data_IF_296169242111
#
_entry.id   IF_296169242111
#
_cell.length_a   1.000
_cell.length_b   1.000
_cell.length_c   1.000
_cell.angle_alpha   90.00
_cell.angle_beta   90.00
_cell.angle_gamma   90.00
#
_symmetry.space_group_name_H-M   'P 1'
#
loop_
_entity.id
_entity.type
_entity.pdbx_description
1 polymer ?
#
# COMPACT_ATOMS: atom_id res chain seq x y z
N UNK A 1 3.17 11.96 11.79
CA UNK A 1 4.08 11.64 10.12
C UNK A 1 3.37 12.34 9.52
N UNK A 2 2.85 13.58 9.19
CA UNK A 2 2.41 14.40 8.43
C UNK A 2 3.64 15.36 7.95
N UNK A 3 4.44 15.92 8.72
CA UNK A 3 5.09 16.87 8.44
C UNK A 3 6.28 16.55 7.44
N UNK A 4 6.87 15.79 7.42
CA UNK A 4 7.87 15.45 6.01
C UNK A 4 7.07 15.82 4.64
N UNK A 5 8.30 16.29 4.04
CA UNK A 5 7.43 16.32 2.98
C UNK A 5 7.57 15.50 1.35
N UNK A 6 6.54 15.90 0.90
CA UNK A 6 5.82 14.53 0.18
C UNK A 6 7.23 13.79 -1.04
N UNK A 7 7.71 14.66 -1.36
CA UNK A 7 9.37 13.67 -2.19
C UNK A 7 10.03 12.50 -1.25
N UNK A 8 10.43 13.17 0.15
CA UNK A 8 10.14 12.21 1.03
C UNK A 8 9.91 11.21 1.59
N UNK A 9 8.78 11.65 1.69
CA UNK A 9 7.38 10.42 1.76
C UNK A 9 7.25 9.07 0.70
N UNK A 10 7.25 9.51 -0.54
CA UNK A 10 7.40 8.84 -2.06
C UNK A 10 8.30 7.96 -2.23
N UNK A 11 9.68 8.80 -1.39
CA UNK A 11 11.12 8.08 -1.51
C UNK A 11 11.49 6.66 -0.52
N UNK A 12 10.75 6.77 0.13
CA UNK A 12 10.78 5.64 1.43
C UNK A 12 9.49 4.84 1.11
N UNK A 13 8.70 4.83 0.37
CA UNK A 13 7.46 4.07 0.05
C UNK A 13 8.20 2.98 -1.02
N UNK A 14 9.03 4.29 -2.13
CA UNK A 14 9.87 3.49 -3.56
C UNK A 14 10.89 2.26 -3.05
N UNK A 15 11.76 2.95 -1.93
CA UNK A 15 12.37 1.77 -0.92
C UNK A 15 12.14 0.67 -0.16
N UNK A 16 10.90 0.81 0.18
CA UNK A 16 9.75 -0.18 0.59
C UNK A 16 9.52 -0.81 -0.38
N UNK A 17 9.04 -0.64 -1.72
CA UNK A 17 8.53 -1.27 -2.57
C UNK A 17 9.72 -2.61 -2.81
N UNK A 18 11.13 -1.84 -3.13
CA UNK A 18 12.31 -2.69 -3.51
C UNK A 18 12.67 -3.44 -2.65
N UNK A 19 12.18 -2.97 -1.20
CA UNK A 19 12.62 -3.73 0.22
C UNK A 19 11.25 -5.29 -0.15
N UNK A 20 10.15 -5.01 -0.31
CA UNK A 20 9.49 -5.76 -0.70
C UNK A 20 9.52 -6.90 -1.86
N UNK A 21 9.79 -6.41 -2.72
CA UNK A 21 10.22 -7.18 -4.07
C UNK A 21 11.23 -7.72 -4.20
N UNK A 22 12.46 -7.78 -3.00
CA UNK A 22 13.53 -8.48 -3.37
C UNK A 22 13.63 -9.76 -1.59
N UNK A 23 12.85 -9.35 -0.88
CA UNK A 23 12.76 -9.93 0.33
C UNK A 23 11.55 -10.45 0.99
N UNK A 24 10.61 -10.09 0.20
CA UNK A 24 8.73 -10.66 1.19
C UNK A 24 8.68 -11.77 2.17
N UNK A 25 9.09 -13.11 1.55
CA UNK A 25 9.24 -14.46 1.56
C UNK A 25 9.69 -14.32 2.66
N UNK A 26 11.26 -13.45 3.27
CA UNK A 26 11.66 -13.48 4.15
C UNK A 26 11.40 -12.59 5.38
N UNK A 27 9.97 -12.05 5.39
CA UNK A 27 9.62 -11.20 6.64
C UNK A 27 8.79 -12.21 7.20
N UNK A 28 8.61 -11.68 8.97
CA UNK A 28 7.79 -12.49 9.57
C UNK A 28 6.66 -12.42 9.36
N UNK A 29 5.41 -13.07 9.54
CA UNK A 29 4.23 -12.38 9.42
C UNK A 29 4.04 -11.15 9.85
N UNK A 30 4.05 -10.96 11.03
CA UNK A 30 3.53 -10.11 11.65
C UNK A 30 4.39 -8.24 11.16
N UNK A 31 5.40 -8.81 10.31
CA UNK A 31 5.89 -7.86 9.19
C UNK A 31 5.35 -7.28 8.54
N UNK A 32 4.72 -7.94 7.67
CA UNK A 32 4.39 -8.77 6.37
C UNK A 32 2.63 -7.58 7.04
N UNK A 33 2.04 -8.12 7.79
CA UNK A 33 0.75 -7.80 8.15
C UNK A 33 0.86 -6.66 8.82
N UNK A 34 1.46 -5.51 9.28
CA UNK A 34 2.34 -4.25 9.63
C UNK A 34 1.88 -3.27 8.48
N UNK A 35 2.82 -4.46 7.38
CA UNK A 35 3.07 -3.14 6.08
C UNK A 35 1.88 -3.42 5.41
N UNK A 36 0.88 -4.07 5.17
CA UNK A 36 -0.23 -4.22 4.63
C UNK A 36 -1.14 -3.20 5.03
N UNK A 37 -1.18 -3.54 6.77
CA UNK A 37 -2.12 -2.62 7.07
C UNK A 37 -1.81 -1.02 6.67
N UNK A 38 -0.70 -0.74 6.99
CA UNK A 38 0.33 0.82 7.02
C UNK A 38 0.09 1.46 5.56
N UNK A 39 -0.04 0.78 4.55
CA UNK A 39 -0.40 0.87 3.11
C UNK A 39 -1.58 1.05 2.85
N UNK A 40 -2.09 -0.10 3.50
CA UNK A 40 -3.98 0.42 2.67
C UNK A 40 -4.58 1.40 3.24
N UNK A 41 -4.25 1.85 4.59
CA UNK A 41 -4.31 3.20 5.75
C UNK A 41 -3.99 4.37 4.86
N UNK A 42 -3.09 4.44 4.08
CA UNK A 42 -2.78 5.72 3.49
C UNK A 42 -3.09 5.60 2.02
N UNK A 43 -4.09 4.34 1.46
CA UNK A 43 -4.30 4.88 -0.18
C UNK A 43 -5.66 5.69 -0.26
N UNK A 44 -5.92 6.46 0.67
CA UNK A 44 -6.58 7.71 0.93
C UNK A 44 -5.70 8.88 1.26
N UNK A 45 -4.04 9.21 0.74
CA UNK A 45 -3.46 10.02 0.85
C UNK A 45 -4.14 11.27 0.17
N UNK A 46 -4.34 12.60 0.74
CA UNK A 46 -5.06 13.58 -0.43
C UNK A 46 -3.50 14.02 -1.07
N UNK A 47 -2.33 13.54 -1.59
CA UNK A 47 -1.42 13.97 -2.25
C UNK A 47 -1.11 12.56 -3.21
N UNK A 48 -1.76 13.06 -4.90
CA UNK A 48 -1.76 12.03 -5.63
C UNK A 48 -0.18 10.93 -5.94
N UNK A 49 0.76 12.16 -5.86
CA UNK A 49 2.04 11.10 -5.86
C UNK A 49 2.23 10.08 -4.80
N UNK A 50 1.48 10.55 -3.76
CA UNK A 50 1.43 9.27 -2.18
C UNK A 50 0.79 8.09 -2.80
N UNK A 51 -0.60 8.87 -3.32
CA UNK A 51 -1.41 7.38 -3.47
C UNK A 51 -1.05 6.93 -4.72
N UNK A 52 -0.54 7.30 -5.87
CA UNK A 52 0.54 6.52 -6.92
C UNK A 52 1.46 5.08 -6.13
N UNK A 53 2.10 5.84 -5.31
CA UNK A 53 3.14 5.17 -4.69
C UNK A 53 2.90 4.07 -3.78
N UNK A 54 1.73 3.89 -3.16
CA UNK A 54 0.70 3.42 -2.08
C UNK A 54 0.37 2.69 -3.28
N UNK A 55 -0.81 2.56 -4.13
CA UNK A 55 -0.72 1.91 -5.03
C UNK A 55 0.01 0.93 -5.75
N UNK A 56 1.82 1.04 -5.82
CA UNK A 56 2.68 0.45 -6.18
C UNK A 56 3.28 -0.14 -5.54
N UNK A 57 3.45 0.23 -4.09
CA UNK A 57 3.36 -0.69 -3.07
C UNK A 57 2.43 -2.29 -3.07
N UNK A 58 0.92 -1.84 -3.00
CA UNK A 58 -0.10 -2.75 -3.32
C UNK A 58 0.08 -3.67 -4.00
N UNK A 59 0.25 -3.45 -5.20
CA UNK A 59 0.50 -4.47 -6.81
C UNK A 59 1.56 -5.35 -6.33
N UNK A 60 2.55 -4.61 -5.96
CA UNK A 60 3.75 -5.14 -5.44
C UNK A 60 4.14 -6.37 -4.61
N UNK A 61 2.95 -6.26 -3.41
CA UNK A 61 2.74 -6.96 -2.33
C UNK A 61 2.32 -8.45 -3.12
N UNK A 62 1.00 -8.25 -3.81
CA UNK A 62 0.17 -8.91 -4.58
C UNK A 62 0.75 -10.00 -5.29
N UNK A 63 1.85 -9.38 -5.79
CA UNK A 63 2.69 -9.92 -6.66
C UNK A 63 3.64 -11.09 -6.10
N UNK A 64 3.90 -10.46 -4.78
CA UNK A 64 5.48 -11.28 -3.99
C UNK A 64 4.57 -12.42 -3.12
N UNK A 65 2.79 -12.29 -2.79
CA UNK A 65 2.34 -13.22 -2.60
C UNK A 65 1.65 -14.06 -3.74
N UNK A 66 2.24 -14.10 -4.52
CA UNK A 66 1.43 -14.78 -5.22
C UNK A 66 -0.02 -15.03 -5.59
N UNK A 67 -0.71 -13.71 -5.78
CA UNK A 67 -1.77 -13.20 -6.10
C UNK A 67 -2.62 -12.74 -5.07
N UNK A 68 -3.90 -12.42 -5.72
CA UNK A 68 -4.81 -11.52 -4.61
C UNK A 68 -5.32 -12.49 -3.23
N UNK A 69 -6.02 -14.23 -4.01
CA UNK A 69 -5.93 -14.89 -3.24
C UNK A 69 -5.31 -15.08 -1.10
N UNK A 70 -4.27 -14.54 -1.67
CA UNK A 70 -3.26 -14.87 -0.27
C UNK A 70 -3.29 -13.14 0.55
N UNK A 71 -4.42 -12.31 -0.36
CA UNK A 71 -4.50 -10.97 0.81
C UNK A 71 -6.09 -10.98 0.58
N UNK A 72 -7.11 -12.18 1.54
CA UNK A 72 -8.14 -11.88 1.07
C UNK A 72 -8.68 -10.65 1.19
N UNK A 73 -8.54 -9.94 2.44
CA UNK A 73 -8.68 -8.36 3.18
C UNK A 73 -8.54 -7.03 1.92
N UNK A 74 -7.95 -7.52 0.62
CA UNK A 74 -7.61 -6.34 0.16
C UNK A 74 -9.01 -6.12 -1.04
N UNK A 75 -9.45 -6.98 -1.89
CA UNK A 75 -10.38 -6.45 -2.40
C UNK A 75 -11.87 -5.84 -1.85
N UNK A 76 -11.72 -7.18 -0.64
CA UNK A 76 -13.11 -6.31 0.19
C UNK A 76 -13.29 -4.76 0.52
N UNK A 77 -12.07 -4.71 0.96
CA UNK A 77 -11.24 -3.35 1.36
C UNK A 77 -11.28 -1.82 0.27
N UNK A 78 -11.21 -2.42 -0.79
CA UNK A 78 -11.24 -1.61 -1.87
C UNK A 78 -12.24 -1.55 -2.53
N UNK A 79 -13.30 -2.27 -2.18
CA UNK A 79 -14.67 -2.55 -2.58
C UNK A 79 -15.38 -1.21 -1.67
N UNK A 80 -14.74 -1.15 -0.56
CA UNK A 80 -15.74 -0.77 0.43
C UNK A 80 -15.13 0.92 0.28
N UNK A 81 -13.73 0.69 -0.12
CA UNK A 81 -13.38 2.74 -0.53
C UNK A 81 -14.25 3.15 -1.53
N UNK A 82 -14.30 2.27 -2.36
CA UNK A 82 -15.46 2.69 -3.76
C UNK A 82 -16.88 3.29 -3.58
N UNK A 83 -17.28 2.78 -1.99
CA UNK A 83 -18.66 3.42 -2.06
C UNK A 83 -18.82 4.53 -0.80
N UNK A 84 -17.43 5.35 -0.56
CA UNK A 84 -16.97 6.29 0.12
C UNK A 84 -17.36 7.88 -0.51
N UNK A 85 -18.00 8.79 -0.33
CA UNK A 85 -17.66 9.77 -0.98
C UNK A 85 -16.82 10.60 -1.02
N UNK A 86 -15.68 10.34 -0.76
CA UNK A 86 -14.25 11.00 -0.77
C UNK A 86 -13.53 10.78 -2.36
N UNK A 87 -13.57 11.78 -3.06
CA UNK A 87 -12.94 11.26 -4.40
C UNK A 87 -11.59 10.74 -4.58
N UNK A 88 -11.43 10.91 -3.16
CA UNK A 88 -9.47 10.41 -3.53
C UNK A 88 -9.79 8.81 -2.87
N UNK A 89 -10.26 8.02 -2.33
CA UNK A 89 -10.88 6.96 -2.23
C UNK A 89 -11.14 6.29 -3.14
N UNK A 90 -11.65 6.88 -4.35
CA UNK A 90 -12.12 6.10 -5.60
C UNK A 90 -10.93 6.05 -6.92
N UNK A 91 -9.66 6.48 -6.67
CA UNK A 91 -8.66 6.95 -7.31
C UNK A 91 -7.94 5.81 -7.12
#
# INVERSE_FOLDING_TARGET
MKEEQEASRSLAGLILKNNVRSQWSKYPDEVREFVKTNTLASIADPSPLIRATVGIIITTIVVEENGVGHWPTLLPYLGHLLDQPDPNMQE
#
